data_IF_670382470258
#
_entry.id   IF_670382470258
#
_cell.length_a   1.000
_cell.length_b   1.000
_cell.length_c   1.000
_cell.angle_alpha   90.00
_cell.angle_beta   90.00
_cell.angle_gamma   90.00
#
_symmetry.space_group_name_H-M   'P 1'
#
loop_
_entity.id
_entity.type
_entity.pdbx_description
1 polymer ?
#
# COMPACT_ATOMS: atom_id res chain seq x y z
N UNK A 1 -15.25 2.01 10.76
CA UNK A 1 -13.71 0.91 10.98
C UNK A 1 -13.22 1.30 9.70
N UNK A 2 -11.70 1.46 9.98
CA UNK A 2 -10.60 1.86 9.45
C UNK A 2 -9.94 1.32 7.80
N UNK A 3 -10.65 0.48 7.12
CA UNK A 3 -10.53 -0.38 6.35
C UNK A 3 -9.77 0.62 5.18
N UNK A 4 -10.18 1.49 5.23
CA UNK A 4 -9.75 2.50 4.46
C UNK A 4 -8.31 3.43 4.86
N UNK A 5 -7.96 3.24 5.61
CA UNK A 5 -7.05 3.84 6.34
C UNK A 5 -5.86 2.91 6.66
N UNK A 6 -5.84 1.70 7.75
CA UNK A 6 -4.88 0.99 7.93
C UNK A 6 -4.61 -0.06 6.84
N UNK A 7 -6.16 -0.99 6.34
CA UNK A 7 -5.78 -2.02 5.71
C UNK A 7 -5.02 -1.79 4.67
N UNK A 8 -4.65 -0.85 3.95
CA UNK A 8 -3.91 -0.35 2.75
C UNK A 8 -2.51 -0.68 3.38
N UNK A 9 -2.33 0.00 4.37
CA UNK A 9 -0.42 -0.31 5.01
C UNK A 9 -0.75 -2.11 5.90
N UNK A 10 -1.41 -2.33 6.22
CA UNK A 10 -1.59 -3.75 6.69
C UNK A 10 -0.96 -4.48 5.61
N UNK A 11 -2.17 -4.23 3.99
CA UNK A 11 -2.04 -5.06 2.73
C UNK A 11 -0.63 -5.33 2.13
N UNK A 12 -0.13 -3.97 2.78
CA UNK A 12 1.72 -3.85 1.79
C UNK A 12 2.54 -4.86 2.84
N UNK A 13 2.51 -4.23 4.25
CA UNK A 13 3.07 -5.34 5.34
C UNK A 13 3.17 -6.69 4.94
N UNK A 14 2.01 -7.07 5.12
CA UNK A 14 1.63 -8.66 4.92
C UNK A 14 1.90 -9.32 3.45
N UNK A 15 1.74 -8.86 2.98
CA UNK A 15 1.37 -9.05 1.34
C UNK A 15 3.01 -9.68 1.17
N UNK A 16 3.16 -10.60 -0.10
CA UNK A 16 4.00 -11.18 -0.99
C UNK A 16 4.58 -10.69 -1.90
N UNK A 17 3.49 -9.60 -2.82
CA UNK A 17 3.65 -8.70 -3.61
C UNK A 17 3.25 -9.61 -4.89
N UNK A 18 2.59 -10.69 -4.58
CA UNK A 18 2.16 -11.26 -6.06
C UNK A 18 0.94 -10.75 -6.45
N UNK A 19 0.05 -11.38 -7.62
CA UNK A 19 -0.82 -10.95 -8.42
C UNK A 19 -2.09 -10.96 -7.82
N UNK A 20 -2.65 -11.82 -6.85
CA UNK A 20 -3.48 -11.37 -5.84
C UNK A 20 -3.27 -9.96 -4.85
N UNK A 21 -2.07 -9.99 -4.30
CA UNK A 21 -1.65 -9.10 -3.48
C UNK A 21 -1.70 -7.56 -4.34
N UNK A 22 -1.71 -8.06 -5.40
CA UNK A 22 -1.71 -6.27 -6.17
C UNK A 22 -3.14 -6.06 -6.42
N UNK A 23 -4.12 -7.31 -6.33
CA UNK A 23 -5.37 -6.91 -7.03
C UNK A 23 -6.39 -6.49 -5.43
N UNK A 24 -5.25 -6.69 -4.65
CA UNK A 24 -6.50 -6.17 -2.69
C UNK A 24 -5.79 -5.10 -2.82
N UNK A 25 -4.11 -4.66 -3.06
CA UNK A 25 -3.77 -3.14 -2.71
C UNK A 25 -4.75 -2.19 -4.11
N UNK A 26 -4.80 -2.74 -5.06
CA UNK A 26 -5.82 -1.94 -6.28
C UNK A 26 -6.73 -1.37 -5.68
N UNK A 27 -7.73 -2.71 -4.96
CA UNK A 27 -8.78 -2.39 -4.68
C UNK A 27 -8.97 -1.73 -3.82
N UNK A 28 -8.35 -1.50 -2.58
CA UNK A 28 -8.37 -0.46 -1.58
C UNK A 28 -7.93 0.90 -1.98
N UNK A 29 -7.23 0.60 -2.97
CA UNK A 29 -6.73 1.91 -3.51
C UNK A 29 -8.13 2.73 -4.26
N UNK A 30 -8.86 1.76 -5.19
CA UNK A 30 -10.49 2.20 -5.41
C UNK A 30 -11.18 2.90 -4.83
N UNK A 31 -10.89 1.86 -3.33
CA UNK A 31 -11.83 2.25 -2.51
C UNK A 31 -11.90 3.70 -1.41
N UNK A 32 -10.89 4.33 -2.12
CA UNK A 32 -10.49 5.78 -0.98
C UNK A 32 -9.51 5.17 -0.28
N UNK A 33 -9.06 4.58 -0.22
CA UNK A 33 -7.65 4.43 0.66
C UNK A 33 -6.66 5.08 0.87
N UNK A 34 -6.16 5.63 1.87
CA UNK A 34 -5.52 6.82 2.13
C UNK A 34 -4.04 6.54 1.88
N UNK A 35 -3.30 6.46 0.67
CA UNK A 35 -1.54 6.22 0.13
C UNK A 35 -0.78 6.59 0.56
N UNK A 36 -0.81 7.62 1.30
CA UNK A 36 0.09 8.33 2.10
C UNK A 36 -0.32 8.08 3.38
N UNK A 37 -0.77 7.56 4.20
CA UNK A 37 -1.10 7.58 5.82
C UNK A 37 0.15 6.09 6.45
N UNK A 38 0.96 7.07 6.91
CA UNK A 38 2.24 6.49 7.53
C UNK A 38 1.98 5.83 8.55
N UNK A 39 2.59 4.80 8.83
CA UNK A 39 2.85 3.93 10.26
C UNK A 39 2.92 4.90 11.49
N UNK A 40 3.01 4.34 12.69
CA UNK A 40 3.69 5.06 13.59
C UNK A 40 5.29 5.51 13.84
N UNK A 41 5.78 4.94 12.90
CA UNK A 41 7.13 5.35 12.76
C UNK A 41 7.38 6.02 11.69
N UNK A 42 6.18 6.86 11.14
CA UNK A 42 6.28 7.55 9.40
C UNK A 42 6.77 7.15 8.37
N UNK A 43 6.57 5.81 8.54
CA UNK A 43 6.95 4.88 7.07
C UNK A 43 5.60 4.86 6.24
N UNK A 44 5.64 5.28 5.06
CA UNK A 44 4.25 5.11 4.06
C UNK A 44 4.26 3.87 3.55
N UNK A 45 2.78 3.53 2.91
CA UNK A 45 2.72 2.29 1.95
C UNK A 45 3.65 2.28 1.00
N UNK A 46 4.00 3.22 0.72
CA UNK A 46 5.01 2.75 -0.46
C UNK A 46 6.40 2.86 -0.25
N UNK A 47 6.98 3.26 0.49
CA UNK A 47 8.20 3.08 1.30
C UNK A 47 8.15 1.97 2.00
N UNK A 48 7.48 0.96 2.50
CA UNK A 48 7.65 -0.31 2.78
C UNK A 48 7.55 -1.49 1.83
N UNK A 49 6.46 -0.71 0.48
CA UNK A 49 6.50 -1.76 -0.88
C UNK A 49 8.23 -1.83 -1.26
N UNK A 50 8.62 -0.71 -1.27
CA UNK A 50 9.91 -0.59 -1.76
C UNK A 50 10.84 -1.69 -0.71
N UNK A 51 10.81 -1.18 0.62
CA UNK A 51 11.67 -2.10 1.20
C UNK A 51 11.81 -3.57 1.10
N UNK A 52 10.49 -3.80 0.49
CA UNK A 52 10.27 -5.68 0.65
C UNK A 52 10.27 -5.98 -0.75
N UNK A 53 10.54 -5.40 -1.85
CA UNK A 53 10.69 -5.61 -2.57
C UNK A 53 10.05 -5.62 -4.14
N UNK A 54 8.55 -5.22 -3.22
CA UNK A 54 6.95 -5.33 -4.06
C UNK A 54 6.99 -4.48 -5.26
N UNK A 55 7.52 -4.12 -6.31
CA UNK A 55 7.97 -3.42 -7.25
C UNK A 55 6.59 -3.23 -7.90
N UNK A 56 5.79 -4.19 -8.14
CA UNK A 56 4.53 -3.88 -8.88
C UNK A 56 3.59 -3.36 -7.89
N UNK A 57 3.33 -3.02 -6.45
CA UNK A 57 2.48 -2.75 -5.67
C UNK A 57 3.50 -1.31 -5.15
N UNK A 58 4.41 -1.30 -5.60
CA UNK A 58 5.46 0.38 -5.74
C UNK A 58 4.89 1.08 -6.72
N UNK A 59 4.51 0.67 -7.91
CA UNK A 59 4.15 1.09 -9.07
C UNK A 59 2.29 1.62 -9.04
N UNK A 60 1.52 0.79 -8.26
CA UNK A 60 0.05 1.10 -7.75
C UNK A 60 0.08 2.39 -7.23
N UNK A 61 0.62 1.69 -6.43
CA UNK A 61 0.90 3.23 -5.22
C UNK A 61 1.20 4.70 -5.75
N UNK A 62 2.09 4.32 -6.48
CA UNK A 62 2.83 5.79 -7.05
C UNK A 62 2.03 5.87 -8.03
N UNK A 63 1.09 5.13 -8.56
CA UNK A 63 0.21 5.53 -9.54
C UNK A 63 -1.51 6.66 -9.12
N UNK A 64 -1.44 5.99 -8.02
CA UNK A 64 -2.40 6.67 -6.74
C UNK A 64 -2.17 8.02 -6.28
N UNK A 65 -0.66 8.21 -6.75
CA UNK A 65 -0.31 9.47 -5.75
C UNK A 65 0.80 9.46 -4.43
N UNK A 66 1.18 8.35 -4.22
CA UNK A 66 1.41 8.23 -3.25
C UNK A 66 2.89 8.82 -3.18
N UNK A 67 3.56 8.73 -2.31
CA UNK A 67 4.75 9.47 -2.00
C UNK A 67 5.63 8.60 -1.17
N UNK A 68 7.32 8.39 -1.38
CA UNK A 68 7.79 7.66 -0.46
C UNK A 68 8.72 8.33 0.71
#
# INVERSE_FOLDING_TARGET
>A
NNLGWTGLLEAVILGDGGARHQAIVQRLIEAGADVNLADGKGVTPLRHARERGQAEVARLLEAAGAKG
#
